data_IF_841836900278
#
_entry.id   IF_841836900278
#
_cell.length_a   1.000
_cell.length_b   1.000
_cell.length_c   1.000
_cell.angle_alpha   90.00
_cell.angle_beta   90.00
_cell.angle_gamma   90.00
#
_symmetry.space_group_name_H-M   'P 1'
#
loop_
_entity.id
_entity.type
_entity.pdbx_description
1 polymer ?
#
# COMPACT_ATOMS: atom_id res chain seq x y z
N UNK A 1 38.51 -15.49 -32.74
CA UNK A 1 38.32 -16.00 -31.18
C UNK A 1 37.75 -14.69 -30.22
N UNK A 2 39.12 -14.16 -30.41
CA UNK A 2 39.05 -12.87 -29.26
C UNK A 2 37.97 -11.98 -29.53
N UNK A 3 37.70 -11.28 -30.72
CA UNK A 3 36.09 -11.15 -30.65
C UNK A 3 35.17 -10.82 -29.93
N UNK A 4 34.71 -12.37 -30.15
CA UNK A 4 33.56 -13.08 -29.65
C UNK A 4 33.68 -12.98 -28.00
N UNK A 5 34.73 -13.63 -27.47
CA UNK A 5 35.56 -13.23 -26.37
C UNK A 5 35.10 -11.99 -25.62
N UNK A 6 35.48 -11.22 -26.50
CA UNK A 6 34.93 -9.53 -26.00
C UNK A 6 33.79 -9.11 -26.01
N UNK A 7 32.89 -9.51 -26.84
CA UNK A 7 31.67 -9.36 -27.02
C UNK A 7 30.72 -10.48 -25.79
N UNK A 8 30.76 -11.13 -25.46
CA UNK A 8 30.89 -11.90 -24.14
C UNK A 8 31.02 -11.40 -22.87
N UNK A 9 31.78 -10.56 -22.89
CA UNK A 9 32.40 -10.02 -21.42
C UNK A 9 31.21 -8.71 -21.49
N UNK A 10 31.13 -7.94 -22.82
CA UNK A 10 30.42 -6.55 -22.48
C UNK A 10 29.02 -6.86 -22.01
N UNK A 11 28.55 -7.98 -23.17
CA UNK A 11 27.12 -8.26 -22.21
C UNK A 11 27.01 -8.38 -21.01
N UNK A 12 28.06 -9.22 -20.09
CA UNK A 12 27.46 -9.49 -18.59
C UNK A 12 28.08 -8.40 -18.01
N UNK A 13 28.59 -7.48 -18.31
CA UNK A 13 29.42 -5.87 -17.55
C UNK A 13 27.31 -5.24 -17.85
N UNK A 14 26.58 -5.03 -19.07
CA UNK A 14 25.90 -4.51 -19.26
C UNK A 14 24.74 -5.14 -18.53
N UNK A 15 24.53 -6.83 -18.66
CA UNK A 15 23.37 -7.40 -17.75
C UNK A 15 23.64 -7.50 -15.82
N UNK A 16 24.92 -6.88 -15.95
CA UNK A 16 25.12 -6.88 -14.48
C UNK A 16 24.85 -5.67 -13.94
N UNK A 17 24.79 -4.42 -14.74
CA UNK A 17 24.32 -2.86 -14.27
C UNK A 17 22.86 -3.02 -14.10
N UNK A 18 22.17 -4.02 -15.35
CA UNK A 18 20.62 -4.44 -15.37
C UNK A 18 20.08 -4.29 -13.73
N UNK A 19 20.91 -6.07 -13.89
CA UNK A 19 20.75 -6.28 -12.52
C UNK A 19 20.91 -5.72 -11.13
N UNK A 20 21.94 -4.86 -10.57
CA UNK A 20 21.85 -3.66 -10.18
C UNK A 20 20.65 -3.30 -9.95
N UNK A 21 20.21 -2.04 -11.28
CA UNK A 21 19.38 -1.61 -11.15
C UNK A 21 17.69 -1.87 -10.89
N UNK A 22 17.65 -3.36 -10.93
CA UNK A 22 16.26 -4.58 -11.03
C UNK A 22 16.91 -4.87 -9.41
N UNK A 23 17.65 -4.57 -8.89
CA UNK A 23 17.72 -5.53 -7.12
C UNK A 23 17.07 -3.97 -6.09
N UNK A 24 18.06 -2.80 -6.90
CA UNK A 24 17.36 -1.52 -6.25
C UNK A 24 16.15 -1.32 -6.25
N UNK A 25 15.31 -1.53 -7.90
CA UNK A 25 13.82 -1.24 -7.77
C UNK A 25 13.37 -2.27 -6.58
N UNK A 26 13.55 -3.63 -6.74
CA UNK A 26 12.88 -4.98 -5.91
C UNK A 26 13.40 -4.85 -4.59
N UNK A 27 13.97 -4.04 -4.47
CA UNK A 27 14.14 -3.87 -2.61
C UNK A 27 13.04 -2.64 -2.49
N UNK A 28 12.62 -1.53 -3.38
CA UNK A 28 12.06 -0.20 -3.10
C UNK A 28 10.55 -1.07 -3.27
N UNK A 29 10.29 -1.85 -4.42
CA UNK A 29 8.62 -2.39 -4.19
C UNK A 29 8.48 -3.27 -2.81
N UNK A 30 9.23 -4.11 -2.37
CA UNK A 30 8.77 -5.10 -1.55
C UNK A 30 8.91 -4.58 0.15
N UNK A 31 10.35 -3.81 0.04
CA UNK A 31 10.10 -3.68 1.39
C UNK A 31 8.63 -1.94 1.89
N UNK A 32 8.72 -1.87 0.94
CA UNK A 32 7.87 -0.17 1.13
C UNK A 32 6.33 -0.37 0.35
N UNK A 33 5.99 -1.61 0.46
CA UNK A 33 4.96 -1.96 -0.11
C UNK A 33 3.48 -1.32 0.32
N UNK A 34 4.06 -1.52 1.82
CA UNK A 34 2.96 -1.31 2.91
C UNK A 34 3.22 -0.23 3.55
N UNK A 35 4.05 0.84 3.70
CA UNK A 35 4.18 2.22 3.88
C UNK A 35 5.59 3.13 3.24
N UNK A 36 5.16 4.46 2.91
CA UNK A 36 6.01 5.25 2.08
C UNK A 36 7.12 5.68 3.16
N UNK A 37 8.76 5.90 2.76
CA UNK A 37 10.01 5.79 3.02
C UNK A 37 9.31 7.19 4.40
N UNK A 38 9.08 8.19 3.76
CA UNK A 38 8.18 9.19 4.41
C UNK A 38 7.67 9.20 5.89
N UNK A 39 6.62 8.23 5.88
CA UNK A 39 5.68 7.90 6.82
C UNK A 39 6.49 6.82 8.06
N UNK A 40 7.75 6.72 7.75
CA UNK A 40 8.56 6.07 8.82
C UNK A 40 9.48 7.03 9.42
N UNK A 41 9.75 7.96 8.94
CA UNK A 41 10.01 9.03 9.72
C UNK A 41 9.17 10.31 10.85
N UNK A 42 7.66 9.93 10.03
CA UNK A 42 6.82 10.53 10.41
C UNK A 42 6.05 10.09 11.91
N UNK A 43 6.67 9.10 12.88
CA UNK A 43 6.28 8.23 13.51
C UNK A 43 4.86 7.60 13.25
N UNK A 44 4.38 7.35 12.28
CA UNK A 44 3.52 6.53 11.78
C UNK A 44 3.30 5.07 12.76
N UNK A 45 2.17 4.65 13.72
CA UNK A 45 1.63 4.00 14.27
C UNK A 45 2.36 2.92 13.55
N UNK A 46 3.64 2.26 14.52
CA UNK A 46 4.28 0.78 13.89
C UNK A 46 3.34 -0.41 14.36
N UNK A 47 2.63 -1.36 13.28
CA UNK A 47 1.85 -1.85 12.76
C UNK A 47 2.49 -3.04 12.33
N UNK A 48 2.91 -4.04 13.00
CA UNK A 48 3.78 -5.91 11.98
C UNK A 48 2.47 -6.72 12.51
N UNK A 49 2.28 -7.16 10.88
CA UNK A 49 1.26 -8.55 10.95
C UNK A 49 2.83 -9.73 11.12
N UNK A 50 1.97 -10.99 10.88
CA UNK A 50 2.41 -12.09 10.59
C UNK A 50 1.84 -12.92 10.41
N UNK A 51 2.15 -13.60 9.04
CA UNK A 51 0.75 -14.39 8.88
C UNK A 51 1.92 -15.75 8.16
N UNK A 52 1.68 -16.54 9.01
CA UNK A 52 2.31 -18.10 8.34
C UNK A 52 1.70 -19.44 8.17
N UNK A 53 -0.03 -18.76 8.09
CA UNK A 53 -0.42 -20.09 6.98
C UNK A 53 -0.42 -20.03 5.44
N UNK A 54 0.02 -20.72 5.09
CA UNK A 54 0.25 -21.01 3.58
C UNK A 54 -1.13 -20.91 3.04
N UNK A 55 -1.05 -20.32 1.90
CA UNK A 55 -2.42 -19.70 1.20
C UNK A 55 -3.37 -18.89 2.39
N UNK A 56 -3.27 -18.70 2.74
CA UNK A 56 -4.56 -17.53 3.62
C UNK A 56 -4.48 -16.15 3.03
N UNK A 57 -3.47 -15.53 2.84
CA UNK A 57 -3.66 -14.17 2.01
C UNK A 57 -4.09 -14.28 0.47
N UNK A 58 -3.56 -15.40 -0.11
CA UNK A 58 -4.45 -15.87 -1.55
C UNK A 58 -5.81 -15.86 -1.54
N UNK A 59 -5.77 -16.78 -0.38
CA UNK A 59 -7.31 -16.91 -0.44
C UNK A 59 -8.60 -16.12 -0.12
N UNK A 60 -8.26 -15.01 0.61
CA UNK A 60 -8.89 -13.98 1.26
C UNK A 60 -8.70 -12.88 0.29
N UNK A 61 -7.47 -12.73 -0.95
CA UNK A 61 -7.61 -11.92 -1.75
C UNK A 61 -8.67 -12.52 -2.96
N UNK A 62 -8.52 -13.92 -2.97
CA UNK A 62 -9.75 -14.69 -4.26
C UNK A 62 -10.84 -14.52 -3.55
N UNK A 63 -11.31 -14.20 -2.28
CA UNK A 63 -12.86 -14.46 -1.50
C UNK A 63 -13.23 -12.96 -2.30
N UNK A 64 -12.54 -11.54 -1.44
CA UNK A 64 -12.31 -10.15 -1.53
C UNK A 64 -12.38 -9.82 -3.27
N UNK A 65 -12.17 -10.69 -4.47
CA UNK A 65 -11.96 -10.21 -5.59
C UNK A 65 -13.52 -9.84 -6.46
N UNK A 66 -14.41 -10.13 -5.70
CA UNK A 66 -15.66 -9.62 -6.02
C UNK A 66 -16.01 -8.11 -5.79
N UNK A 67 -15.23 -7.56 -4.66
CA UNK A 67 -15.47 -6.11 -4.04
C UNK A 67 -14.82 -4.93 -4.83
N UNK A 68 -13.48 -5.31 -4.85
CA UNK A 68 -12.28 -4.39 -5.31
C UNK A 68 -11.85 -3.95 -6.16
N UNK A 69 -12.28 -4.75 -7.49
CA UNK A 69 -12.09 -4.73 -9.08
C UNK A 69 -10.89 -5.63 -9.38
N UNK A 70 -11.18 -6.16 -10.17
CA UNK A 70 -10.58 -7.98 -10.68
C UNK A 70 -8.98 -6.63 -11.26
N UNK A 71 -8.69 -5.95 -11.47
CA UNK A 71 -7.31 -5.33 -11.56
C UNK A 71 -6.49 -5.43 -10.51
N UNK A 72 -6.63 -4.33 -9.38
CA UNK A 72 -5.62 -4.31 -8.50
C UNK A 72 -5.40 -5.66 -7.60
N UNK A 73 -6.30 -6.01 -7.15
CA UNK A 73 -5.69 -7.87 -6.47
C UNK A 73 -5.46 -8.25 -7.83
N UNK A 74 -5.54 -8.79 -8.41
CA UNK A 74 -4.23 -9.08 -9.36
C UNK A 74 -3.57 -8.72 -10.06
N UNK A 75 -2.96 -7.06 -9.68
CA UNK A 75 -1.72 -6.99 -9.45
C UNK A 75 -0.77 -6.90 -8.31
N UNK A 76 -1.37 -6.89 -7.12
CA UNK A 76 -0.95 -7.39 -5.62
C UNK A 76 -0.42 -9.00 -5.71
N UNK A 77 -0.95 -9.73 -6.29
CA UNK A 77 -0.80 -11.10 -6.24
C UNK A 77 0.26 -11.61 -7.34
N UNK A 78 -0.34 -11.15 -8.54
CA UNK A 78 0.66 -11.42 -9.77
C UNK A 78 2.12 -10.69 -9.80
N UNK A 79 1.81 -9.38 -9.09
CA UNK A 79 3.12 -8.58 -9.11
C UNK A 79 4.04 -9.43 -8.05
N UNK A 80 3.94 -9.89 -6.88
CA UNK A 80 5.09 -10.96 -5.77
C UNK A 80 6.23 -11.85 -7.33
N UNK A 81 5.09 -12.53 -7.98
CA UNK A 81 5.05 -13.80 -8.56
C UNK A 81 6.45 -12.58 -10.12
N UNK A 82 5.80 -11.81 -10.43
CA UNK A 82 6.29 -11.59 -11.71
C UNK A 82 8.07 -10.64 -10.88
N UNK A 83 7.40 -10.16 -9.98
CA UNK A 83 8.60 -8.97 -9.99
C UNK A 83 10.35 -9.89 -9.25
N UNK A 84 10.34 -11.26 -9.08
CA UNK A 84 11.03 -11.91 -8.93
C UNK A 84 11.28 -12.82 -10.18
N UNK A 85 10.80 -12.80 -11.17
CA UNK A 85 11.30 -13.54 -12.61
C UNK A 85 12.32 -12.78 -13.19
N UNK A 86 13.14 -11.80 -13.59
CA UNK A 86 14.19 -11.80 -13.51
C UNK A 86 15.36 -11.93 -12.85
N UNK A 87 15.31 -11.98 -11.43
CA UNK A 87 15.96 -12.95 -10.16
C UNK A 87 16.18 -14.33 -11.01
N UNK A 88 15.17 -14.97 -11.56
CA UNK A 88 14.96 -16.58 -11.88
C UNK A 88 16.00 -16.85 -13.10
N UNK A 89 16.15 -15.89 -14.03
CA UNK A 89 16.77 -15.51 -15.41
C UNK A 89 18.05 -14.65 -15.19
N UNK A 90 18.55 -14.15 -14.30
CA UNK A 90 19.62 -12.94 -14.36
C UNK A 90 20.21 -13.63 -13.65
N UNK A 91 20.89 -14.35 -12.32
CA UNK A 91 21.67 -14.93 -10.99
C UNK A 91 22.08 -16.07 -11.95
N UNK A 92 21.61 -16.75 -12.37
CA UNK A 92 22.39 -18.43 -13.19
C UNK A 92 22.80 -17.85 -14.44
N UNK A 93 22.49 -16.40 -15.34
CA UNK A 93 23.20 -15.95 -16.39
C UNK A 93 24.34 -15.05 -15.95
N UNK A 94 24.43 -14.61 -15.04
CA UNK A 94 25.54 -13.74 -14.67
C UNK A 94 26.38 -14.90 -13.46
N UNK A 95 26.42 -15.64 -12.94
CA UNK A 95 27.17 -16.46 -12.10
C UNK A 95 27.03 -18.39 -12.14
N UNK A 96 27.67 -18.76 -12.25
CA UNK A 96 28.08 -20.31 -12.64
C UNK A 96 27.40 -20.93 -11.36
N UNK A 97 27.39 -20.44 -10.37
CA UNK A 97 26.88 -21.21 -9.12
C UNK A 97 25.50 -21.46 -8.84
N UNK A 98 24.96 -20.72 -9.76
CA UNK A 98 23.62 -20.60 -9.96
C UNK A 98 23.07 -21.07 -11.24
N UNK A 99 23.50 -21.79 -11.76
CA UNK A 99 23.62 -22.22 -13.56
C UNK A 99 22.12 -23.60 -13.31
N UNK A 100 22.51 -24.37 -11.94
CA UNK A 100 21.18 -25.50 -11.55
C UNK A 100 20.07 -24.40 -11.21
N UNK A 101 18.83 -24.62 -11.18
CA UNK A 101 17.99 -24.16 -10.80
C UNK A 101 17.48 -24.66 -8.94
N UNK A 102 17.78 -25.25 -8.72
CA UNK A 102 18.10 -25.82 -7.01
C UNK A 102 18.64 -24.94 -6.47
N UNK A 103 19.81 -24.45 -7.27
CA UNK A 103 20.49 -23.01 -6.65
C UNK A 103 19.73 -21.57 -6.41
N UNK A 104 19.34 -21.99 -7.80
CA UNK A 104 18.39 -20.04 -8.10
C UNK A 104 17.54 -19.61 -7.31
N UNK A 105 16.63 -21.52 -6.51
CA UNK A 105 15.21 -21.88 -6.06
C UNK A 105 16.21 -21.29 -4.44
N UNK A 106 16.92 -21.86 -3.90
CA UNK A 106 17.31 -21.55 -2.52
C UNK A 106 17.72 -20.05 -2.23
N UNK A 107 18.08 -19.06 -3.84
CA UNK A 107 18.63 -17.93 -3.25
C UNK A 107 17.39 -17.44 -3.47
N UNK A 108 16.97 -17.20 -4.01
CA UNK A 108 15.59 -16.30 -4.32
C UNK A 108 14.82 -16.93 -2.92
N UNK A 109 14.32 -17.71 -2.35
CA UNK A 109 13.74 -18.26 -0.92
C UNK A 109 14.62 -17.67 -0.16
N UNK A 110 15.57 -17.51 -0.31
CA UNK A 110 16.60 -16.85 1.09
C UNK A 110 16.54 -15.35 1.00
N UNK A 111 16.50 -14.56 -0.31
CA UNK A 111 16.31 -13.42 -0.49
C UNK A 111 14.60 -12.85 -0.07
N UNK A 112 14.02 -13.52 -0.69
CA UNK A 112 12.42 -13.05 0.21
C UNK A 112 12.02 -13.06 1.39
N UNK A 113 12.81 -14.46 2.20
CA UNK A 113 13.22 -14.85 3.56
C UNK A 113 13.38 -13.28 4.12
N UNK A 114 14.49 -13.04 3.47
CA UNK A 114 15.44 -11.70 3.84
C UNK A 114 14.37 -10.29 4.00
N UNK A 115 13.44 -9.92 2.61
CA UNK A 115 12.51 -9.32 3.04
C UNK A 115 11.53 -9.03 4.14
N UNK A 116 11.04 -10.43 4.08
CA UNK A 116 9.85 -10.97 5.06
C UNK A 116 10.46 -10.27 6.35
N UNK A 117 11.52 -10.79 6.97
CA UNK A 117 12.06 -10.80 8.39
C UNK A 117 12.44 -8.98 8.43
N UNK A 118 13.10 -8.75 7.20
CA UNK A 118 13.74 -6.99 7.65
C UNK A 118 12.14 -6.35 7.79
N UNK A 119 10.49 -6.33 6.85
CA UNK A 119 9.79 -6.18 7.24
C UNK A 119 9.27 -5.93 8.37
N UNK A 120 9.53 -7.13 9.16
CA UNK A 120 8.96 -7.62 10.80
C UNK A 120 9.37 -6.87 11.55
N UNK A 121 10.44 -6.79 11.57
CA UNK A 121 12.18 -6.07 12.04
C UNK A 121 11.84 -4.92 12.18
N UNK A 122 11.82 -4.23 11.57
CA UNK A 122 11.64 -2.95 10.90
C UNK A 122 10.19 -2.09 11.20
N UNK A 123 9.07 -3.48 11.81
CA UNK A 123 7.90 -2.69 11.92
C UNK A 123 7.13 -1.93 11.09
N UNK A 124 7.77 -2.00 9.59
CA UNK A 124 7.11 -1.81 8.43
C UNK A 124 6.24 -1.81 7.63
N UNK A 125 5.44 -3.32 7.91
CA UNK A 125 4.32 -4.02 7.04
C UNK A 125 4.38 -5.49 7.92
N UNK A 126 3.76 -6.54 7.06
CA UNK A 126 2.73 -7.52 7.33
C UNK A 126 4.25 -8.31 6.57
N UNK A 127 4.61 -9.37 7.86
CA UNK A 127 5.35 -10.59 7.02
C UNK A 127 4.48 -11.26 6.77
N UNK A 128 4.51 -12.13 5.02
CA UNK A 128 3.51 -13.15 5.21
C UNK A 128 4.36 -14.44 4.29
N UNK A 129 3.93 -15.64 4.39
CA UNK A 129 4.50 -17.12 3.58
C UNK A 129 4.02 -17.32 2.67
N UNK A 130 2.80 -16.40 2.03
CA UNK A 130 2.62 -16.52 0.60
C UNK A 130 3.27 -15.42 -0.59
N UNK A 131 4.18 -14.83 0.46
CA UNK A 131 4.78 -13.82 -0.44
C UNK A 131 6.26 -14.29 -1.00
N UNK A 132 6.52 -15.04 0.32
CA UNK A 132 8.12 -16.46 0.32
C UNK A 132 7.59 -17.57 -1.11
N UNK A 133 6.44 -17.91 -0.68
CA UNK A 133 6.09 -18.96 -2.33
C UNK A 133 6.10 -18.13 -3.21
N UNK A 134 5.27 -16.83 -3.47
CA UNK A 134 5.03 -16.55 -5.26
C UNK A 134 6.23 -16.08 -5.27
N UNK A 135 7.06 -15.39 -4.68
CA UNK A 135 8.57 -14.77 -4.97
C UNK A 135 9.21 -15.73 -5.29
N UNK A 136 9.13 -17.13 -4.88
CA UNK A 136 9.91 -18.51 -5.17
C UNK A 136 9.60 -19.11 -6.79
N UNK A 137 8.16 -19.03 -6.60
CA UNK A 137 7.00 -19.45 -8.03
C UNK A 137 7.90 -18.44 -9.22
N UNK A 138 7.79 -17.38 -8.96
CA UNK A 138 8.49 -16.07 -9.87
C UNK A 138 9.88 -16.38 -10.44
N UNK A 139 10.85 -16.68 -9.51
CA UNK A 139 11.69 -17.12 -9.69
C UNK A 139 11.80 -18.55 -10.60
N UNK A 140 11.35 -19.27 -10.30
CA UNK A 140 11.15 -20.31 -10.27
C UNK A 140 10.42 -20.45 -12.28
N UNK A 141 9.67 -19.62 -12.91
CA UNK A 141 8.94 -19.04 -14.12
C UNK A 141 10.35 -18.45 -14.54
N UNK A 142 10.88 -17.46 -14.25
CA UNK A 142 12.08 -16.52 -14.83
C UNK A 142 12.76 -17.78 -14.90
N UNK A 143 13.44 -18.74 -14.70
CA UNK A 143 14.78 -19.94 -14.85
C UNK A 143 14.21 -20.23 -15.67
N UNK A 144 13.05 -20.72 -15.84
CA UNK A 144 12.35 -21.69 -17.18
C UNK A 144 11.97 -20.92 -18.45
N UNK A 145 12.14 -19.77 -18.27
CA UNK A 145 12.41 -18.98 -19.46
C UNK A 145 13.83 -18.23 -20.14
N UNK A 146 14.70 -18.45 -19.05
CA UNK A 146 15.97 -18.64 -19.27
C UNK A 146 16.33 -20.50 -20.25
N UNK A 147 15.52 -21.28 -19.73
CA UNK A 147 15.67 -23.11 -19.90
C UNK A 147 14.72 -22.76 -21.48
N UNK A 148 14.14 -22.35 -21.65
CA UNK A 148 13.53 -22.25 -23.37
C UNK A 148 14.55 -21.83 -24.16
N UNK A 149 15.04 -20.26 -23.70
CA UNK A 149 15.83 -20.02 -24.46
C UNK A 149 17.14 -20.54 -24.89
N UNK A 150 17.74 -21.23 -24.06
CA UNK A 150 19.10 -22.21 -24.20
C UNK A 150 18.60 -23.40 -24.72
N UNK A 151 17.10 -24.29 -24.96
CA UNK A 151 16.55 -24.92 -26.40
C UNK A 151 16.65 -24.24 -27.37
N UNK A 152 15.99 -22.95 -27.52
CA UNK A 152 16.13 -22.00 -28.84
C UNK A 152 17.51 -22.15 -29.35
N UNK A 153 18.49 -21.52 -28.77
CA UNK A 153 19.71 -20.90 -29.42
C UNK A 153 21.08 -21.75 -28.31
N UNK A 154 21.22 -21.98 -28.96
CA UNK A 154 23.00 -22.88 -28.51
C UNK A 154 23.74 -21.87 -27.95
N UNK A 155 23.69 -20.39 -28.68
CA UNK A 155 24.94 -19.46 -28.80
C UNK A 155 24.83 -18.47 -27.75
N UNK A 156 25.44 -18.73 -26.85
CA UNK A 156 25.35 -17.80 -25.40
C UNK A 156 25.09 -16.36 -25.73
N UNK A 157 25.98 -15.78 -26.88
CA UNK A 157 25.65 -14.18 -27.38
C UNK A 157 24.22 -13.67 -27.59
N UNK A 158 23.65 -14.82 -28.38
CA UNK A 158 22.12 -14.56 -28.59
C UNK A 158 21.30 -14.84 -27.18
N UNK A 159 21.33 -15.72 -26.00
CA UNK A 159 21.04 -16.00 -24.55
C UNK A 159 20.93 -14.71 -24.43
N UNK A 160 22.27 -13.90 -23.84
CA UNK A 160 22.54 -12.90 -23.22
C UNK A 160 21.59 -11.67 -23.69
N UNK A 161 21.75 -11.96 -25.42
CA UNK A 161 20.64 -10.47 -26.05
C UNK A 161 19.32 -10.49 -25.98
N UNK A 162 18.93 -11.56 -25.66
CA UNK A 162 17.24 -11.59 -25.69
C UNK A 162 17.00 -11.47 -23.98
N UNK A 163 18.13 -12.03 -22.95
CA UNK A 163 17.68 -11.47 -21.81
C UNK A 163 17.69 -10.14 -21.72
N UNK A 164 18.95 -9.70 -22.01
CA UNK A 164 19.39 -7.87 -21.85
C UNK A 164 18.01 -7.72 -22.70
N UNK A 165 17.31 -7.83 -24.01
CA UNK A 165 15.64 -7.39 -24.37
C UNK A 165 14.83 -7.13 -23.32
N UNK A 166 14.44 -8.69 -22.63
CA UNK A 166 13.41 -8.97 -21.90
C UNK A 166 13.79 -8.44 -20.75
N UNK A 167 14.58 -8.18 -19.72
CA UNK A 167 14.69 -7.19 -18.73
C UNK A 167 14.84 -5.65 -19.26
N UNK A 168 15.25 -5.25 -19.96
CA UNK A 168 14.63 -4.15 -20.18
C UNK A 168 13.63 -3.77 -21.02
N UNK A 169 12.89 -4.44 -21.15
CA UNK A 169 11.00 -4.52 -21.49
C UNK A 169 10.47 -4.29 -20.09
N UNK A 170 10.99 -5.41 -19.35
CA UNK A 170 10.34 -5.55 -17.61
C UNK A 170 10.82 -4.56 -17.31
N UNK A 171 11.69 -4.00 -16.91
CA UNK A 171 11.92 -2.50 -16.27
C UNK A 171 11.14 -1.21 -16.63
N UNK A 172 10.85 -1.50 -18.00
CA UNK A 172 10.39 -0.30 -18.61
C UNK A 172 8.77 -0.56 -18.01
N UNK A 173 8.33 -1.56 -18.21
CA UNK A 173 6.97 -2.07 -18.12
C UNK A 173 6.37 -1.92 -16.55
N UNK A 174 7.34 -2.22 -15.47
CA UNK A 174 7.27 -2.18 -14.10
C UNK A 174 7.21 -1.30 -13.76
N UNK A 175 8.55 -0.09 -14.39
CA UNK A 175 8.63 1.67 -13.92
C UNK A 175 6.83 1.96 -14.78
N UNK A 176 6.23 1.86 -15.18
CA UNK A 176 4.66 2.35 -15.78
C UNK A 176 3.99 1.76 -14.68
N UNK A 177 4.11 0.71 -14.53
CA UNK A 177 3.24 -0.31 -13.35
C UNK A 177 3.53 0.56 -12.09
N UNK A 178 4.60 1.11 -11.37
CA UNK A 178 4.90 1.59 -10.22
C UNK A 178 4.44 2.68 -10.12
N UNK A 179 4.33 3.50 -11.44
CA UNK A 179 4.33 4.72 -11.38
C UNK A 179 3.21 5.01 -11.40
N UNK A 180 1.90 4.61 -11.62
CA UNK A 180 0.49 4.30 -11.95
C UNK A 180 0.12 3.64 -10.69
N UNK A 181 0.23 2.52 -10.06
CA UNK A 181 0.05 2.02 -8.97
C UNK A 181 0.48 2.45 -7.57
N UNK A 182 1.50 2.40 -7.27
CA UNK A 182 2.37 2.99 -6.41
C UNK A 182 3.34 4.48 -6.43
N UNK A 183 2.67 5.23 -7.42
CA UNK A 183 3.20 6.50 -7.70
C UNK A 183 3.45 7.32 -6.43
N UNK A 184 2.39 7.56 -5.64
CA UNK A 184 2.40 8.79 -4.25
C UNK A 184 3.27 7.70 -3.27
N UNK A 185 2.57 6.42 -2.76
CA UNK A 185 3.79 5.58 -1.96
C UNK A 185 4.88 5.37 -2.07
N UNK A 186 5.66 5.31 -3.66
CA UNK A 186 6.93 5.80 -3.86
C UNK A 186 7.69 7.38 -3.92
N UNK A 187 6.75 7.97 -3.80
CA UNK A 187 6.75 9.53 -4.03
C UNK A 187 6.96 9.91 -5.58
N UNK A 188 6.72 9.24 -6.46
CA UNK A 188 7.10 9.18 -7.82
C UNK A 188 5.75 11.00 -8.16
N UNK A 189 4.81 10.44 -7.42
CA UNK A 189 3.61 11.23 -7.79
C UNK A 189 3.10 12.31 -6.20
N UNK A 190 2.19 13.10 -6.65
CA UNK A 190 1.61 13.88 -5.63
C UNK A 190 0.17 13.25 -5.33
N UNK A 191 -0.45 13.52 -4.52
CA UNK A 191 -1.56 12.93 -3.99
C UNK A 191 -2.16 14.23 -4.40
N UNK A 192 -3.31 13.94 -5.49
CA UNK A 192 -4.38 14.92 -6.06
C UNK A 192 -5.41 15.03 -4.89
N UNK A 193 -5.91 15.83 -3.89
CA UNK A 193 -7.04 15.93 -3.28
C UNK A 193 -8.36 16.35 -3.94
N UNK A 194 -9.49 16.33 -4.76
CA UNK A 194 -10.26 16.35 -4.77
C UNK A 194 -11.56 16.44 -3.84
N UNK A 195 -11.92 17.26 -3.31
CA UNK A 195 -12.99 17.76 -2.58
C UNK A 195 -14.33 17.75 -3.17
N UNK A 196 -15.50 17.52 -3.28
CA UNK A 196 -16.68 17.36 -3.70
C UNK A 196 -18.05 17.08 -2.17
N UNK A 197 -18.43 18.79 -2.38
CA UNK A 197 -19.68 19.13 -1.74
C UNK A 197 -18.82 19.76 -0.62
N UNK A 198 -19.82 19.74 0.63
CA UNK A 198 -19.48 20.45 2.06
C UNK A 198 -18.43 21.71 2.12
N UNK A 199 -19.41 22.35 1.20
CA UNK A 199 -18.41 23.99 0.76
C UNK A 199 -18.69 24.65 2.40
N UNK A 200 -19.66 24.31 3.53
CA UNK A 200 -19.95 24.72 4.64
C UNK A 200 -19.45 24.23 5.71
N UNK A 201 -18.50 23.18 5.11
CA UNK A 201 -17.50 22.39 6.71
C UNK A 201 -16.69 23.69 6.75
N UNK A 202 -16.04 23.77 8.23
CA UNK A 202 -15.45 24.79 8.80
C UNK A 202 -14.03 24.33 8.12
N UNK A 203 -13.20 25.18 7.44
CA UNK A 203 -11.56 24.61 6.90
C UNK A 203 -10.83 24.78 8.42
N UNK A 204 -11.06 24.43 10.22
CA UNK A 204 -10.70 24.43 11.06
C UNK A 204 -10.47 23.15 11.96
N UNK A 205 -9.50 22.80 12.44
CA UNK A 205 -9.42 22.13 12.97
C UNK A 205 -10.68 21.58 13.79
N UNK A 206 -10.59 19.96 13.86
CA UNK A 206 -11.82 19.53 14.84
C UNK A 206 -11.27 20.31 16.49
N UNK A 207 -12.44 20.35 17.05
CA UNK A 207 -12.51 20.70 18.52
C UNK A 207 -12.40 19.20 19.49
N UNK A 208 -13.62 18.73 18.47
CA UNK A 208 -13.01 16.75 19.42
C UNK A 208 -13.00 16.02 18.17
N UNK A 209 -12.64 14.97 18.77
CA UNK A 209 -12.40 13.72 18.07
C UNK A 209 -13.33 12.33 18.59
N UNK A 210 -13.63 11.55 18.35
CA UNK A 210 -14.32 10.43 19.24
C UNK A 210 -14.92 8.85 18.45
N UNK A 211 -15.36 8.24 18.96
CA UNK A 211 -16.20 6.86 18.55
C UNK A 211 -17.77 7.02 19.56
N UNK A 212 -18.76 6.74 18.18
CA UNK A 212 -20.05 6.50 18.51
C UNK A 212 -20.08 5.35 19.43
N UNK A 213 -21.25 5.11 20.52
CA UNK A 213 -21.86 4.16 21.32
C UNK A 213 -23.59 4.33 20.76
N UNK A 214 -23.82 5.49 20.25
CA UNK A 214 -25.40 4.82 20.37
C UNK A 214 -25.52 6.29 19.48
N UNK A 215 -26.72 6.10 18.19
CA UNK A 215 -27.28 6.91 17.67
C UNK A 215 -28.27 7.05 17.37
N UNK A 216 -29.14 8.03 18.16
CA UNK A 216 -30.20 8.09 18.24
C UNK A 216 -31.18 9.11 17.05
N UNK A 217 -32.44 9.75 16.78
CA UNK A 217 -32.71 10.45 16.29
C UNK A 217 -32.61 11.70 16.32
N UNK A 218 -32.33 11.99 17.78
CA UNK A 218 -31.45 13.56 17.76
C UNK A 218 -30.59 13.80 18.80
N UNK A 219 -29.54 12.50 19.18
CA UNK A 219 -28.74 12.48 19.61
C UNK A 219 -27.42 11.78 19.35
N UNK A 220 -26.29 11.85 19.45
CA UNK A 220 -25.22 10.94 19.49
C UNK A 220 -24.35 10.80 20.28
N UNK A 221 -24.30 9.84 21.20
CA UNK A 221 -23.48 9.36 22.34
C UNK A 221 -21.86 9.11 21.96
N UNK A 222 -21.05 9.60 22.46
CA UNK A 222 -19.82 9.70 21.86
C UNK A 222 -18.51 9.13 23.18
N UNK A 223 -17.93 7.73 22.93
CA UNK A 223 -16.98 7.09 24.02
C UNK A 223 -15.56 7.84 23.40
N UNK A 224 -14.78 8.01 24.68
CA UNK A 224 -13.53 7.95 24.64
C UNK A 224 -12.99 9.29 23.63
N UNK A 225 -13.89 9.91 23.56
CA UNK A 225 -13.37 11.66 23.01
C UNK A 225 -12.24 12.17 23.26
N UNK A 226 -11.12 12.86 22.36
CA UNK A 226 -10.39 13.19 22.39
C UNK A 226 -10.55 14.74 22.57
N UNK A 227 -10.82 15.68 23.06
CA UNK A 227 -10.76 17.07 22.94
C UNK A 227 -9.49 17.85 22.66
N UNK A 228 -9.76 18.88 21.62
CA UNK A 228 -8.44 19.88 21.29
C UNK A 228 -9.01 21.05 21.61
N UNK A 229 -8.63 21.89 23.18
CA UNK A 229 -8.38 22.83 23.53
C UNK A 229 -7.42 23.83 22.81
N UNK A 230 -7.95 24.86 22.11
CA UNK A 230 -7.56 26.10 20.86
C UNK A 230 -6.77 26.82 21.84
N UNK A 231 -7.54 27.45 22.99
CA UNK A 231 -6.81 28.59 23.68
C UNK A 231 -5.65 28.14 24.56
N UNK A 232 -4.60 26.76 24.37
CA UNK A 232 -3.15 26.84 24.70
C UNK A 232 -2.66 26.80 23.46
N UNK A 233 -1.63 27.31 22.88
CA UNK A 233 -0.77 27.92 21.80
C UNK A 233 -0.93 26.63 21.44
N UNK A 234 -0.27 25.76 20.86
CA UNK A 234 0.33 24.27 21.08
C UNK A 234 -0.22 23.25 21.22
N UNK A 235 -1.01 21.97 20.59
CA UNK A 235 -1.01 21.02 21.16
C UNK A 235 -0.93 20.27 22.29
N UNK A 236 -2.46 20.79 23.46
CA UNK A 236 -2.64 20.61 24.50
C UNK A 236 -3.49 19.16 24.55
N UNK A 237 -3.08 18.17 24.42
CA UNK A 237 -3.49 16.29 24.92
C UNK A 237 -4.01 16.68 25.81
N UNK A 238 -5.41 16.93 26.32
CA UNK A 238 -6.14 16.74 27.39
C UNK A 238 -6.16 15.34 27.31
N UNK A 239 -5.82 14.40 27.51
CA UNK A 239 -6.11 12.89 27.51
C UNK A 239 -6.97 12.62 28.43
N UNK A 240 -8.41 13.50 28.52
CA UNK A 240 -9.66 12.92 29.67
C UNK A 240 -10.19 12.38 28.34
N UNK A 241 -10.16 11.32 28.39
CA UNK A 241 -11.51 10.10 27.92
C UNK A 241 -13.06 10.74 28.49
N UNK A 242 -13.22 11.30 27.77
CA UNK A 242 -14.75 11.72 28.35
C UNK A 242 -16.25 11.21 27.56
N UNK A 243 -17.36 10.82 28.20
CA UNK A 243 -18.14 10.53 27.16
C UNK A 243 -18.84 11.88 26.78
N UNK A 244 -19.22 11.80 25.47
CA UNK A 244 -20.05 13.17 25.11
C UNK A 244 -21.30 12.43 24.54
N UNK A 245 -22.17 13.80 24.93
CA UNK A 245 -23.83 13.43 24.48
C UNK A 245 -23.71 14.55 23.53
N UNK A 246 -23.86 14.90 22.05
CA UNK A 246 -24.07 15.57 21.22
C UNK A 246 -25.61 15.50 21.17
N UNK A 247 -26.29 16.60 21.28
CA UNK A 247 -27.57 16.99 20.97
C UNK A 247 -27.93 17.82 19.71
N UNK A 248 -28.38 17.40 18.71
CA UNK A 248 -28.94 18.09 17.36
C UNK A 248 -29.95 19.53 17.57
N UNK A 249 -29.49 20.38 17.19
CA UNK A 249 -30.23 21.65 17.23
C UNK A 249 -30.53 21.99 15.42
N UNK A 250 -31.43 23.17 15.27
CA UNK A 250 -31.91 23.24 13.99
C UNK A 250 -30.42 23.76 12.91
N UNK A 251 -29.66 24.33 13.76
CA UNK A 251 -28.08 24.61 13.25
C UNK A 251 -27.08 23.69 13.03
N UNK A 252 -27.24 22.39 13.36
CA UNK A 252 -26.76 21.56 13.63
C UNK A 252 -27.10 21.15 12.00
N UNK A 253 -25.53 20.97 11.09
CA UNK A 253 -25.17 20.21 10.06
C UNK A 253 -24.26 18.49 10.46
N UNK A 254 -24.72 17.66 9.53
CA UNK A 254 -24.28 16.42 9.54
C UNK A 254 -23.71 15.87 8.08
N UNK A 255 -22.22 15.81 8.43
CA UNK A 255 -21.88 15.29 6.59
C UNK A 255 -21.17 13.79 6.84
N UNK A 256 -21.45 13.16 5.88
CA UNK A 256 -21.06 11.57 6.29
C UNK A 256 -19.82 12.04 4.71
N UNK A 257 -18.77 11.43 5.08
CA UNK A 257 -17.45 11.49 4.42
C UNK A 257 -17.19 10.17 3.56
N UNK A 258 -17.06 10.58 2.32
CA UNK A 258 -17.02 8.98 1.56
C UNK A 258 -15.70 9.38 0.95
N UNK A 259 -14.87 8.58 0.96
CA UNK A 259 -13.24 8.94 0.29
C UNK A 259 -13.18 7.85 -0.83
N UNK A 260 -12.78 8.55 -1.97
CA UNK A 260 -12.57 7.20 -3.44
C UNK A 260 -11.39 7.52 -3.86
N UNK A 261 -10.44 6.21 -3.99
CA UNK A 261 -9.08 6.55 -4.13
C UNK A 261 -8.86 5.91 -5.55
N UNK A 262 -8.51 6.67 -6.89
CA UNK A 262 -8.22 6.35 -8.35
C UNK A 262 -7.48 7.45 -9.05
N UNK A 263 -6.25 6.44 -9.34
CA UNK A 263 -5.22 6.77 -10.28
C UNK A 263 -4.72 8.27 -9.40
N UNK A 264 -3.99 7.62 -8.27
CA UNK A 264 -3.29 8.97 -7.53
C UNK A 264 -3.96 10.16 -6.92
N UNK A 265 -5.37 9.90 -7.40
CA UNK A 265 -6.42 11.00 -6.55
C UNK A 265 -7.34 10.49 -5.79
N UNK A 266 -7.30 11.69 -4.30
CA UNK A 266 -8.20 11.02 -3.44
C UNK A 266 -9.15 11.64 -3.51
N UNK A 267 -10.54 11.42 -3.48
CA UNK A 267 -11.91 12.25 -3.72
C UNK A 267 -12.42 11.91 -2.71
N UNK A 268 -12.28 12.76 -1.85
CA UNK A 268 -13.14 13.64 -0.90
C UNK A 268 -14.67 13.82 -1.18
N UNK A 269 -15.67 12.90 -0.79
CA UNK A 269 -17.15 13.18 -1.02
C UNK A 269 -17.68 13.37 0.20
N UNK A 270 -18.31 14.97 0.52
CA UNK A 270 -19.20 15.40 1.61
C UNK A 270 -20.41 15.32 1.19
N UNK A 271 -21.11 14.24 1.57
CA UNK A 271 -22.64 14.12 1.27
C UNK A 271 -23.30 14.94 2.54
N UNK A 272 -24.38 15.63 2.32
CA UNK A 272 -24.94 16.24 3.58
C UNK A 272 -26.05 14.93 3.84
N UNK A 273 -26.19 14.85 5.15
CA UNK A 273 -27.14 14.00 5.32
C UNK A 273 -28.13 14.15 7.03
N UNK A 274 -29.30 13.83 6.65
CA UNK A 274 -30.78 14.39 7.46
C UNK A 274 -30.61 14.27 8.45
N UNK A 275 -30.61 14.00 9.77
CA UNK A 275 -30.51 13.85 11.49
C UNK A 275 -31.55 12.55 11.54
N UNK A 276 -32.68 12.79 10.49
CA UNK A 276 -33.26 11.33 10.58
C UNK A 276 -32.64 10.27 10.24
N UNK A 277 -31.71 10.46 9.46
CA UNK A 277 -31.32 8.90 8.73
C UNK A 277 -30.00 8.70 9.20
N UNK A 278 -29.08 9.12 10.33
CA UNK A 278 -27.98 8.97 10.81
C UNK A 278 -28.10 7.28 11.49
N UNK A 279 -28.77 6.76 11.64
CA UNK A 279 -28.80 5.42 12.40
C UNK A 279 -28.86 4.26 10.87
N UNK A 280 -29.20 5.05 10.03
CA UNK A 280 -28.85 3.80 7.82
C UNK A 280 -27.16 4.05 7.71
N UNK A 281 -26.54 4.67 8.70
CA UNK A 281 -25.54 4.69 8.42
C UNK A 281 -24.31 3.68 8.31
N UNK A 282 -23.33 2.89 7.73
CA UNK A 282 -22.65 1.62 8.11
C UNK A 282 -21.80 2.04 9.16
N UNK A 283 -21.50 0.99 9.95
CA UNK A 283 -20.35 1.01 10.69
C UNK A 283 -19.16 1.32 10.26
N UNK A 284 -17.84 1.74 10.68
CA UNK A 284 -16.75 1.98 10.25
C UNK A 284 -16.52 3.30 9.77
N UNK A 285 -17.75 4.26 9.66
CA UNK A 285 -18.07 5.81 8.56
C UNK A 285 -17.42 6.87 9.38
N UNK A 286 -16.64 7.80 8.56
CA UNK A 286 -16.31 9.05 9.43
C UNK A 286 -17.73 9.90 8.98
N UNK A 287 -17.90 10.42 10.11
CA UNK A 287 -18.91 12.10 10.01
C UNK A 287 -18.19 13.05 10.44
N UNK A 288 -18.74 13.86 10.01
CA UNK A 288 -18.29 15.83 10.40
C UNK A 288 -19.87 16.54 10.92
N UNK A 289 -19.28 16.75 12.14
CA UNK A 289 -20.81 17.49 12.96
C UNK A 289 -20.51 18.80 13.21
N UNK A 290 -21.27 19.73 13.00
CA UNK A 290 -21.06 21.30 13.42
C UNK A 290 -22.56 21.67 13.68
N UNK A 291 -22.58 23.09 14.45
CA UNK A 291 -23.43 23.64 14.92
C UNK A 291 -23.26 24.93 15.94
N UNK A 292 -24.38 25.79 15.88
CA UNK A 292 -23.72 26.83 17.06
C UNK A 292 -24.64 26.70 18.10
N UNK A 293 -23.98 27.09 19.33
CA UNK A 293 -24.44 26.38 20.57
C UNK A 293 -25.77 27.65 21.18
N UNK A 294 -26.93 27.70 21.40
CA UNK A 294 -27.56 28.12 22.38
C UNK A 294 -28.13 27.11 23.64
N UNK A 295 -28.43 27.67 24.64
CA UNK A 295 -28.56 26.63 26.42
C UNK A 295 -27.39 25.68 26.55
N UNK A 296 -26.77 26.01 26.75
CA UNK A 296 -26.10 25.01 28.18
C UNK A 296 -25.73 23.27 27.79
N UNK A 297 -25.68 23.11 26.67
CA UNK A 297 -24.99 21.59 26.19
C UNK A 297 -24.09 21.46 25.11
N UNK A 298 -22.63 21.56 25.32
CA UNK A 298 -21.61 21.26 24.34
C UNK A 298 -21.47 22.18 23.48
N UNK A 299 -19.72 22.00 23.66
CA UNK A 299 -19.08 23.48 23.27
C UNK A 299 -18.25 22.80 22.21
N UNK A 300 -18.63 22.29 20.71
CA UNK A 300 -17.34 22.44 19.51
C UNK A 300 -18.36 22.20 18.37
N UNK A 301 -17.79 23.05 17.72
CA UNK A 301 -18.06 24.03 16.31
C UNK A 301 -17.29 22.97 15.24
N UNK A 302 -16.80 22.02 15.48
CA UNK A 302 -16.31 20.93 14.35
C UNK A 302 -16.33 19.46 15.48
N UNK A 303 -17.11 18.28 15.15
CA UNK A 303 -16.71 17.01 15.48
C UNK A 303 -16.46 16.01 14.48
N UNK A 304 -15.50 15.54 14.62
CA UNK A 304 -15.49 14.00 13.56
C UNK A 304 -15.64 12.60 14.92
N UNK A 305 -16.80 12.05 14.02
CA UNK A 305 -17.12 10.74 14.58
C UNK A 305 -17.35 9.51 14.07
N UNK A 306 -16.54 8.59 14.23
CA UNK A 306 -16.57 7.30 13.87
C UNK A 306 -17.44 6.67 14.34
N UNK A 307 -17.98 6.24 13.28
CA UNK A 307 -19.18 5.11 14.12
C UNK A 307 -18.61 3.04 14.04
N UNK A 308 -19.12 3.67 14.75
CA UNK A 308 -18.59 1.90 15.44
C UNK A 308 -19.53 0.81 15.27
#
# INVERSE_FOLDING_TARGET
>A
MKKIKNKKKIFKVILFGLFIIYIIALFKIILFKSISFLQIFKGYNKSRSINLIPFKSIIQFIDTYKEMGSFRAFANLAGNLIVFMPFGYLVPTLNKRFSRIRSTVIASFGLSLFFEVTQYVLEIGSSDIDDIILNTLGAVAGYSVLTCLRKISSKVVIQNFCIMCITVIFLITGSIVAFREYGVMLNLTKLKEVINGGRDIPKISADAVGHTVQIKENDIKLEKVSIYNKNKGGKSHDKGERNIDIVFNKSTKVYFERDDYKDNTMTITNIKVNEKKLYTLKKNSMISVWGNNREGKLFANFIIVYLK
#
